data_IF_858820607104
#
_entry.id   IF_858820607104
#
_cell.length_a   1.000
_cell.length_b   1.000
_cell.length_c   1.000
_cell.angle_alpha   90.00
_cell.angle_beta   90.00
_cell.angle_gamma   90.00
#
_symmetry.space_group_name_H-M   'P 1'
#
loop_
_entity.id
_entity.type
_entity.pdbx_description
1 polymer ?
#
# COMPACT_ATOMS: atom_id res chain seq x y z
N UNK A 1 -3.44 -11.47 0.93
CA UNK A 1 -4.56 -11.97 1.85
C UNK A 1 -6.06 -12.13 0.98
N UNK A 2 -6.41 -10.92 -0.43
CA UNK A 2 -7.61 -11.24 -0.97
C UNK A 2 -7.66 -11.98 -2.33
N UNK A 3 -6.79 -13.00 -2.27
CA UNK A 3 -6.54 -13.88 -3.80
C UNK A 3 -7.94 -14.05 -3.80
N UNK A 4 -8.84 -14.32 -3.42
CA UNK A 4 -10.40 -14.96 -3.69
C UNK A 4 -11.25 -14.10 -4.36
N UNK A 5 -10.64 -12.43 -4.66
CA UNK A 5 -12.04 -11.64 -4.57
C UNK A 5 -11.30 -11.11 -6.07
N UNK A 6 -10.39 -11.24 -6.33
CA UNK A 6 -9.81 -11.20 -7.61
C UNK A 6 -10.16 -11.37 -9.00
N UNK A 7 -10.52 -11.02 -9.66
CA UNK A 7 -10.92 -11.39 -11.44
C UNK A 7 -10.14 -10.79 -12.32
N UNK A 8 -9.27 -9.83 -12.45
CA UNK A 8 -8.29 -9.40 -12.84
C UNK A 8 -6.77 -10.28 -12.66
N UNK A 9 -6.22 -10.87 -13.40
CA UNK A 9 -4.52 -11.29 -13.70
C UNK A 9 -3.75 -10.35 -12.52
N UNK A 10 -3.09 -10.93 -11.26
CA UNK A 10 -1.99 -10.17 -11.15
C UNK A 10 -1.08 -11.43 -11.18
N UNK A 11 0.51 -10.98 -10.76
CA UNK A 11 1.77 -11.71 -10.09
C UNK A 11 2.10 -11.14 -9.15
N UNK A 12 3.05 -12.06 -8.37
CA UNK A 12 3.87 -11.62 -7.79
C UNK A 12 5.33 -12.14 -7.30
N UNK A 13 6.24 -11.91 -7.27
CA UNK A 13 7.62 -12.83 -7.43
C UNK A 13 8.17 -12.58 -6.17
N UNK A 14 8.68 -14.32 -6.02
CA UNK A 14 9.42 -14.60 -4.66
C UNK A 14 10.69 -14.87 -5.00
N UNK A 15 11.17 -14.44 -4.51
CA UNK A 15 12.81 -14.38 -4.26
C UNK A 15 13.36 -15.49 -2.45
N UNK A 16 13.64 -16.24 -3.40
CA UNK A 16 14.01 -17.05 -1.73
C UNK A 16 15.92 -17.10 -1.92
N UNK A 17 16.37 -16.61 -0.79
CA UNK A 17 17.70 -16.78 -0.61
C UNK A 17 17.83 -17.33 1.09
N UNK A 18 18.92 -18.82 1.22
CA UNK A 18 18.30 -19.34 1.75
C UNK A 18 17.37 -19.58 2.69
N UNK A 19 17.40 -19.17 4.03
CA UNK A 19 15.90 -19.24 5.38
C UNK A 19 15.48 -18.19 4.50
N UNK A 20 15.72 -16.77 4.13
CA UNK A 20 14.77 -15.83 3.43
C UNK A 20 13.68 -15.64 2.65
N UNK A 21 12.53 -15.13 2.84
CA UNK A 21 11.56 -15.30 1.59
C UNK A 21 11.45 -13.89 1.56
N UNK A 22 11.80 -13.08 0.31
CA UNK A 22 11.15 -12.10 -0.38
C UNK A 22 9.97 -11.96 -0.98
N UNK A 23 8.89 -10.99 -1.27
CA UNK A 23 7.75 -10.81 -2.26
C UNK A 23 8.04 -9.72 -2.25
N UNK A 24 7.97 -9.48 -3.63
CA UNK A 24 8.22 -8.43 -4.84
C UNK A 24 7.04 -8.10 -5.34
N UNK A 25 7.13 -7.08 -6.48
CA UNK A 25 6.45 -6.73 -7.78
C UNK A 25 7.38 -6.95 -8.48
N UNK A 26 6.92 -6.80 -9.59
CA UNK A 26 7.58 -6.99 -10.85
C UNK A 26 7.73 -5.14 -11.47
N UNK A 27 8.76 -4.71 -11.61
CA UNK A 27 8.72 -3.23 -11.92
C UNK A 27 7.91 -2.67 -12.96
N UNK A 28 7.72 -3.39 -14.28
CA UNK A 28 6.69 -3.35 -15.44
C UNK A 28 5.13 -3.59 -14.92
N UNK A 29 4.85 -4.18 -13.87
CA UNK A 29 3.61 -4.94 -13.31
C UNK A 29 2.72 -3.36 -12.94
N UNK A 30 1.41 -3.20 -13.86
CA UNK A 30 0.20 -2.74 -13.59
C UNK A 30 -0.35 -3.00 -11.40
N UNK A 31 0.29 -3.65 -11.00
CA UNK A 31 -0.10 -4.05 -9.89
C UNK A 31 -0.81 -2.73 -8.81
N UNK A 32 -0.06 -1.66 -8.65
CA UNK A 32 -0.15 -0.19 -8.12
C UNK A 32 -1.41 0.13 -8.48
N UNK A 33 -2.22 -0.06 -9.55
CA UNK A 33 -3.07 0.48 -9.84
C UNK A 33 -4.68 0.09 -9.58
N UNK A 34 -5.53 0.44 -8.84
CA UNK A 34 -6.23 0.50 -8.51
C UNK A 34 -7.54 0.39 -9.85
N UNK A 35 -8.56 -1.11 -9.65
CA UNK A 35 -8.94 -1.78 -10.49
C UNK A 35 -10.83 -0.80 -10.36
N UNK A 36 -11.28 -0.52 -11.44
CA UNK A 36 -12.39 0.06 -11.19
C UNK A 36 -13.49 -0.90 -11.71
N UNK A 37 -14.54 -1.12 -11.26
CA UNK A 37 -15.55 -2.15 -11.50
C UNK A 37 -15.19 -3.46 -11.81
N UNK A 38 -14.18 -4.20 -11.23
CA UNK A 38 -14.02 -5.08 -11.22
C UNK A 38 -14.75 -6.60 -11.39
N UNK A 39 -15.73 -6.53 -9.88
CA UNK A 39 -16.35 -7.34 -9.75
C UNK A 39 -18.06 -7.22 -10.02
N UNK A 40 -17.94 -6.01 -10.86
CA UNK A 40 -19.14 -6.22 -11.66
C UNK A 40 -19.82 -6.88 -12.62
N UNK A 41 -21.08 -7.67 -12.92
CA UNK A 41 -22.17 -8.01 -13.64
C UNK A 41 -21.49 -7.78 -14.56
N UNK A 42 -21.50 -6.84 -15.49
CA UNK A 42 -20.44 -6.20 -16.86
C UNK A 42 -19.43 -5.74 -16.32
N UNK A 43 -18.60 -5.75 -16.42
CA UNK A 43 -16.90 -5.19 -16.12
C UNK A 43 -17.31 -4.34 -17.62
N UNK A 44 -15.86 -3.02 -17.36
CA UNK A 44 -15.63 -2.21 -18.38
C UNK A 44 -15.00 -2.93 -19.78
N UNK A 45 -15.70 -3.38 -20.59
CA UNK A 45 -15.25 -4.01 -22.04
C UNK A 45 -14.78 -2.91 -23.55
N UNK A 46 -14.47 -1.56 -22.86
CA UNK A 46 -14.12 -0.84 -23.74
C UNK A 46 -12.98 -0.77 -24.44
N UNK A 47 -12.42 -1.10 -25.31
CA UNK A 47 -11.09 -1.32 -26.00
C UNK A 47 -10.47 -0.02 -26.58
N UNK A 48 -9.57 0.25 -26.44
CA UNK A 48 -8.79 1.05 -27.56
C UNK A 48 -8.53 2.20 -26.52
N UNK A 49 -8.62 3.74 -26.68
CA UNK A 49 -7.98 4.70 -25.92
C UNK A 49 -9.01 5.90 -25.91
N UNK A 50 -9.99 5.12 -25.20
CA UNK A 50 -11.67 5.59 -24.56
C UNK A 50 -11.40 5.79 -23.22
N UNK A 51 -12.19 6.79 -22.97
CA UNK A 51 -11.73 7.25 -21.18
C UNK A 51 -12.52 6.40 -20.16
N UNK A 52 -13.53 5.24 -20.98
CA UNK A 52 -13.82 4.38 -19.60
C UNK A 52 -13.23 2.85 -20.00
N UNK A 53 -12.39 3.23 -21.18
CA UNK A 53 -10.74 1.63 -21.02
C UNK A 53 -10.81 1.56 -19.54
N UNK A 54 -10.68 0.24 -19.28
CA UNK A 54 -10.60 -0.74 -17.94
C UNK A 54 -8.72 0.64 -17.17
N UNK A 55 -8.01 0.70 -18.22
CA UNK A 55 -6.66 0.90 -17.93
C UNK A 55 -6.62 2.46 -17.76
N UNK A 56 -7.48 2.97 -18.46
CA UNK A 56 -7.64 5.01 -18.56
C UNK A 56 -8.19 4.89 -17.09
N UNK A 57 -9.21 4.15 -16.73
CA UNK A 57 -10.15 3.85 -14.93
C UNK A 57 -9.30 3.82 -14.00
N UNK A 58 -8.40 2.98 -14.53
CA UNK A 58 -7.24 2.56 -13.25
C UNK A 58 -6.20 3.81 -13.15
N UNK A 59 -5.94 4.69 -13.97
CA UNK A 59 -5.10 5.76 -14.32
C UNK A 59 -5.26 7.20 -13.38
N UNK A 60 -6.80 6.91 -13.84
CA UNK A 60 -7.34 8.29 -13.02
C UNK A 60 -7.96 8.17 -11.94
N UNK A 61 -8.58 6.60 -11.34
CA UNK A 61 -8.50 6.49 -9.85
C UNK A 61 -7.28 6.20 -9.36
N UNK A 62 -6.54 6.32 -9.28
CA UNK A 62 -4.79 6.46 -8.42
C UNK A 62 -4.57 7.76 -8.41
N UNK A 63 -4.87 8.85 -9.45
CA UNK A 63 -4.74 10.36 -9.44
C UNK A 63 -5.88 10.35 -8.63
N UNK A 64 -7.13 10.32 -8.64
CA UNK A 64 -7.64 10.66 -7.65
C UNK A 64 -7.28 10.12 -5.94
N UNK A 65 -6.95 9.21 -6.02
CA UNK A 65 -6.75 8.58 -4.55
C UNK A 65 -5.55 9.37 -4.36
N UNK A 66 -4.48 9.42 -4.93
CA UNK A 66 -3.06 10.33 -4.86
C UNK A 66 -3.54 11.74 -4.44
N UNK A 67 -4.51 12.65 -4.92
CA UNK A 67 -4.53 13.98 -4.50
C UNK A 67 -5.19 13.51 -3.63
N UNK A 68 -6.85 12.89 -3.33
CA UNK A 68 -7.50 13.11 -2.71
C UNK A 68 -6.55 12.84 -0.80
N UNK A 69 -5.73 12.31 -0.99
CA UNK A 69 -4.99 11.60 0.37
C UNK A 69 -4.46 12.70 0.99
N UNK A 70 -3.86 14.19 0.17
CA UNK A 70 -2.95 14.85 0.30
C UNK A 70 -3.81 15.97 0.58
N UNK A 71 -5.03 15.92 -0.26
CA UNK A 71 -5.87 17.23 0.03
C UNK A 71 -6.61 17.42 1.11
N UNK A 72 -7.36 16.00 1.80
CA UNK A 72 -7.59 16.28 3.08
C UNK A 72 -7.26 16.61 4.27
N UNK A 73 -5.48 17.01 4.20
CA UNK A 73 -4.43 17.27 5.48
C UNK A 73 -4.76 18.51 5.34
N UNK A 74 -4.45 18.99 6.30
CA UNK A 74 -3.83 20.47 6.67
C UNK A 74 -2.74 20.88 6.40
N UNK A 75 -2.82 21.73 5.41
CA UNK A 75 -1.23 22.33 4.51
C UNK A 75 -0.47 23.62 5.62
N UNK A 76 0.66 23.26 6.02
CA UNK A 76 1.30 24.31 6.57
C UNK A 76 1.09 24.42 8.06
N UNK A 77 0.52 23.12 8.55
CA UNK A 77 0.29 22.86 10.50
C UNK A 77 1.97 21.93 10.61
N UNK A 78 2.04 21.78 11.59
CA UNK A 78 3.45 20.52 11.96
C UNK A 78 2.74 19.77 11.88
N UNK A 79 3.85 18.82 11.03
CA UNK A 79 3.50 17.56 10.86
C UNK A 79 3.79 16.45 12.09
N UNK A 80 3.39 15.40 12.23
CA UNK A 80 3.53 14.61 13.37
C UNK A 80 5.09 13.64 12.94
N UNK A 81 5.80 14.51 13.83
CA UNK A 81 7.56 13.19 13.56
C UNK A 81 7.63 12.04 14.17
N UNK A 82 7.92 11.02 14.00
CA UNK A 82 8.17 9.81 14.15
C UNK A 82 9.83 9.48 15.05
N UNK A 83 9.92 9.00 15.88
CA UNK A 83 11.35 8.33 16.39
C UNK A 83 12.33 8.14 15.64
N UNK A 84 12.09 7.86 14.27
CA UNK A 84 13.09 8.02 12.49
C UNK A 84 12.98 9.05 11.90
N UNK A 85 13.09 9.98 11.34
CA UNK A 85 12.44 10.75 10.26
C UNK A 85 13.51 10.83 9.39
N UNK A 86 14.17 9.95 9.09
CA UNK A 86 14.66 9.28 7.58
C UNK A 86 13.96 8.37 7.22
N UNK A 87 13.11 8.80 6.24
CA UNK A 87 12.38 7.70 5.41
C UNK A 87 13.77 6.94 5.01
N UNK A 88 13.36 5.56 4.61
CA UNK A 88 14.95 4.65 4.01
C UNK A 88 14.47 4.80 2.32
N UNK A 89 13.75 5.69 1.93
CA UNK A 89 13.81 6.29 0.48
C UNK A 89 13.56 7.51 0.19
N UNK A 90 13.84 8.14 1.15
CA UNK A 90 14.07 10.04 0.53
C UNK A 90 15.67 9.72 0.40
N UNK A 91 15.26 10.77 -0.94
CA UNK A 91 16.91 11.07 -1.03
C UNK A 91 17.83 12.10 0.05
N UNK A 92 18.83 12.42 0.49
CA UNK A 92 19.23 13.54 1.19
C UNK A 92 19.23 14.94 0.75
N UNK A 93 18.56 15.27 -0.13
CA UNK A 93 18.86 16.65 -0.52
C UNK A 93 17.19 16.91 -1.40
N UNK A 94 16.25 15.87 -0.89
CA UNK A 94 15.23 16.45 -1.67
C UNK A 94 14.12 17.12 -0.62
N UNK A 95 14.20 18.83 -1.04
CA UNK A 95 13.31 19.36 -0.27
C UNK A 95 11.43 18.91 -0.61
N UNK A 96 11.13 18.12 -1.34
CA UNK A 96 9.95 17.26 -1.65
C UNK A 96 10.30 16.05 -0.62
N UNK A 97 10.74 15.58 0.35
CA UNK A 97 10.49 14.82 1.16
C UNK A 97 9.67 14.94 2.14
N UNK A 98 8.74 15.91 2.08
CA UNK A 98 7.93 16.20 2.96
C UNK A 98 6.61 15.90 2.39
N UNK A 99 6.37 15.11 1.37
CA UNK A 99 5.29 14.60 0.48
C UNK A 99 4.87 13.05 0.61
N UNK A 100 6.38 12.31 1.70
CA UNK A 100 6.37 11.09 1.82
C UNK A 100 5.88 10.80 2.51
N UNK A 101 4.65 9.87 2.81
CA UNK A 101 4.18 9.12 3.41
C UNK A 101 4.76 8.69 4.44
N UNK A 102 4.85 8.19 6.02
CA UNK A 102 5.62 7.85 6.96
C UNK A 102 5.44 5.86 7.38
N UNK A 103 7.09 5.79 7.20
CA UNK A 103 6.89 4.26 6.99
C UNK A 103 7.47 3.17 8.04
N UNK A 104 6.20 2.90 8.86
CA UNK A 104 6.67 1.51 9.75
C UNK A 104 7.25 0.51 9.33
N UNK A 105 7.93 -0.75 9.82
CA UNK A 105 7.79 -2.00 10.29
C UNK A 105 7.63 -2.55 11.15
N UNK A 106 6.16 -3.62 10.86
CA UNK A 106 6.02 -4.38 12.06
C UNK A 106 6.43 -6.00 11.68
N UNK A 107 6.93 -6.78 13.05
CA UNK A 107 7.10 -7.91 13.11
C UNK A 107 6.16 -8.87 13.13
N UNK A 108 5.70 -9.88 12.55
CA UNK A 108 4.52 -10.80 13.24
C UNK A 108 5.45 -12.23 13.69
N UNK A 109 5.32 -13.08 14.70
CA UNK A 109 5.39 -14.09 14.58
C UNK A 109 3.92 -15.22 14.22
N UNK A 110 4.78 -16.15 13.20
CA UNK A 110 3.52 -16.96 12.81
C UNK A 110 3.78 -18.16 13.51
N UNK A 111 3.35 -18.63 14.12
CA UNK A 111 3.19 -20.54 14.11
C UNK A 111 2.12 -21.29 13.67
N UNK A 112 3.43 -22.17 12.48
CA UNK A 112 2.45 -23.19 11.99
C UNK A 112 2.99 -24.67 12.32
N UNK A 113 1.57 -25.32 12.44
CA UNK A 113 1.87 -26.77 13.11
C UNK A 113 1.73 -27.64 11.89
N UNK A 114 2.90 -28.43 11.47
CA UNK A 114 3.25 -29.48 10.48
C UNK A 114 3.37 -30.53 10.89
N UNK A 115 2.64 -31.77 11.15
CA UNK A 115 3.49 -33.04 11.56
C UNK A 115 4.21 -32.96 12.70
N UNK A 116 3.78 -32.33 13.80
CA UNK A 116 4.25 -32.55 15.32
C UNK A 116 5.63 -31.72 15.50
N UNK A 117 5.34 -30.97 14.61
CA UNK A 117 6.67 -30.13 14.55
C UNK A 117 6.11 -28.15 14.69
N UNK A 118 6.46 -27.54 15.53
CA UNK A 118 5.90 -26.54 15.69
C UNK A 118 6.81 -25.61 15.03
N UNK A 119 6.38 -24.88 13.66
CA UNK A 119 7.54 -24.00 12.83
C UNK A 119 7.30 -22.56 13.07
N UNK A 120 7.76 -21.54 13.86
CA UNK A 120 7.99 -20.41 13.99
C UNK A 120 8.29 -19.86 12.09
N UNK A 121 7.43 -18.95 12.00
CA UNK A 121 7.82 -18.14 11.13
C UNK A 121 7.76 -16.67 10.99
N UNK A 122 9.24 -15.89 10.82
CA UNK A 122 8.92 -13.79 11.49
C UNK A 122 8.59 -13.34 10.19
N UNK A 123 7.39 -12.86 9.80
CA UNK A 123 6.63 -11.98 9.28
C UNK A 123 7.68 -10.68 9.03
N UNK A 124 7.65 -9.75 8.30
CA UNK A 124 8.29 -8.61 8.51
C UNK A 124 7.53 -7.98 7.34
N UNK A 125 6.66 -7.31 7.60
CA UNK A 125 5.73 -5.96 6.89
C UNK A 125 5.48 -4.57 6.64
N UNK A 126 6.30 -4.18 5.88
CA UNK A 126 6.00 -3.07 5.92
C UNK A 126 4.84 -2.41 5.92
N UNK A 127 4.37 -1.14 6.53
CA UNK A 127 2.98 -0.72 6.93
C UNK A 127 3.34 1.10 6.16
N UNK A 128 2.37 1.64 6.28
CA UNK A 128 2.26 2.71 5.69
C UNK A 128 1.39 3.48 6.24
N UNK A 129 0.85 4.71 6.84
CA UNK A 129 0.01 5.59 7.78
C UNK A 129 -0.19 6.98 6.54
N UNK A 130 -1.19 7.32 6.23
CA UNK A 130 -1.24 8.67 5.31
C UNK A 130 -1.73 9.69 6.28
N UNK A 131 -2.26 9.61 7.49
CA UNK A 131 -2.16 10.97 8.42
C UNK A 131 -2.59 10.52 9.84
N UNK A 132 -2.55 11.71 10.64
CA UNK A 132 -3.15 11.29 12.29
C UNK A 132 -3.94 12.08 12.60
N UNK A 133 -4.99 11.79 13.12
CA UNK A 133 -6.09 12.67 13.62
C UNK A 133 -6.21 12.55 15.47
N UNK A 134 -6.04 13.83 16.10
CA UNK A 134 -6.34 14.36 17.06
C UNK A 134 -7.83 13.45 17.77
N UNK A 135 -7.73 12.55 18.22
CA UNK A 135 -9.40 11.95 18.92
C UNK A 135 -9.52 13.11 19.88
N UNK A 136 -10.96 13.91 19.84
CA UNK A 136 -11.30 14.67 21.25
C UNK A 136 -11.64 13.76 22.33
N UNK A 137 -11.27 13.36 22.87
CA UNK A 137 -11.85 12.54 24.42
C UNK A 137 -12.65 13.59 24.85
N UNK A 138 -13.96 13.60 24.79
CA UNK A 138 -14.93 14.46 25.74
C UNK A 138 -14.08 13.88 27.24
N UNK A 139 -13.07 15.09 27.48
CA UNK A 139 -13.31 15.51 28.60
C UNK A 139 -13.89 17.05 29.15
N UNK A 140 -14.94 17.00 29.96
CA UNK A 140 -15.43 17.87 30.86
C UNK A 140 -16.97 18.16 31.09
N UNK A 141 -17.78 18.39 32.18
CA UNK A 141 -17.13 18.21 33.95
C UNK A 141 -17.46 16.57 34.76
#
# INVERSE_FOLDING_TARGET
MCCTRSVYSWDIVIHRVGSKLFFDRRPTSDLDYPTVSETAIEPPQEEGNTINSPRNLAIEAMYINRNFSQQVLKMGEEKFSFDHPNTPFAEDDASEASNIASVGYRQVELRTLKSHLCVCVHLLAREHQISVWVCRSKRQP
#
